data_IF_058471921368
#
_entry.id   IF_058471921368
#
_cell.length_a   1.000
_cell.length_b   1.000
_cell.length_c   1.000
_cell.angle_alpha   90.00
_cell.angle_beta   90.00
_cell.angle_gamma   90.00
#
_symmetry.space_group_name_H-M   'P 1'
#
loop_
_entity.id
_entity.type
_entity.pdbx_description
1 polymer ?
#
# COMPACT_ATOMS: atom_id res chain seq x y z
N UNK A 1 0.21 -15.80 -4.14
CA UNK A 1 -1.11 -15.38 -3.62
C UNK A 1 -0.85 -13.59 -3.15
N UNK A 2 -1.55 -13.41 -3.98
CA UNK A 2 -1.72 -11.70 -3.81
C UNK A 2 -2.94 -11.32 -2.75
N UNK A 3 -2.51 -11.14 -0.95
CA UNK A 3 -4.21 -11.02 -0.60
C UNK A 3 -4.52 -9.58 -0.67
N UNK A 4 -5.71 -9.51 -1.61
CA UNK A 4 -6.81 -8.37 -1.60
C UNK A 4 -7.27 -7.78 -0.39
N UNK A 5 -6.16 -6.96 0.37
CA UNK A 5 -7.17 -6.39 1.57
C UNK A 5 -8.11 -5.70 1.20
N UNK A 6 -9.88 -6.22 1.64
CA UNK A 6 -11.00 -5.42 1.60
C UNK A 6 -11.13 -5.05 2.69
N UNK A 7 -11.72 -3.73 2.40
CA UNK A 7 -12.38 -3.01 3.22
C UNK A 7 -13.97 -2.80 3.75
N UNK A 8 -13.89 -3.01 4.84
CA UNK A 8 -15.42 -2.55 5.70
C UNK A 8 -16.20 -1.59 5.65
N UNK A 9 -16.90 -1.22 4.88
CA UNK A 9 -17.72 0.72 5.52
C UNK A 9 -18.92 0.22 6.71
N UNK A 10 -18.98 0.41 7.31
CA UNK A 10 -20.15 0.35 8.36
C UNK A 10 -20.80 1.76 7.96
N UNK A 11 -21.83 1.75 7.04
CA UNK A 11 -22.49 2.53 6.66
C UNK A 11 -24.06 2.08 6.60
N UNK A 12 -25.28 3.09 6.71
CA UNK A 12 -26.33 2.72 6.81
C UNK A 12 -27.11 2.42 5.07
N UNK A 13 -27.99 0.80 5.24
CA UNK A 13 -28.15 0.76 3.57
C UNK A 13 -28.67 1.86 2.76
N UNK A 14 -29.42 2.79 3.21
CA UNK A 14 -30.31 4.00 2.49
C UNK A 14 -29.10 5.01 1.72
N UNK A 15 -28.16 4.64 2.20
CA UNK A 15 -26.95 6.19 1.94
C UNK A 15 -26.27 5.25 1.10
N UNK A 16 -25.92 4.47 0.64
CA UNK A 16 -24.81 3.53 -0.34
C UNK A 16 -25.10 3.72 -1.40
N UNK A 17 -26.56 3.64 -1.79
CA UNK A 17 -27.01 3.46 -3.45
C UNK A 17 -26.66 4.68 -4.10
N UNK A 18 -25.98 5.82 -3.58
CA UNK A 18 -26.23 6.65 -5.07
C UNK A 18 -24.51 7.23 -5.36
N UNK A 19 -23.49 7.20 -4.20
CA UNK A 19 -22.05 8.02 -4.31
C UNK A 19 -20.94 7.09 -4.65
N UNK A 20 -20.98 5.51 -4.56
CA UNK A 20 -19.83 5.08 -4.32
C UNK A 20 -19.94 3.66 -5.26
N UNK A 21 -20.23 3.85 -5.86
CA UNK A 21 -20.37 2.34 -7.47
C UNK A 21 -20.03 2.87 -8.37
N UNK A 22 -19.41 3.70 -8.38
CA UNK A 22 -19.10 3.72 -10.24
C UNK A 22 -17.20 3.63 -10.28
N UNK A 23 -16.42 3.72 -9.37
CA UNK A 23 -14.93 3.60 -9.14
C UNK A 23 -14.33 2.45 -9.64
N UNK A 24 -14.96 1.45 -8.60
CA UNK A 24 -14.00 0.52 -9.11
C UNK A 24 -14.83 -0.50 -9.27
N UNK A 25 -16.38 -0.37 -9.36
CA UNK A 25 -17.03 -1.44 -10.39
C UNK A 25 -17.21 -1.82 -11.64
N UNK A 26 -16.00 -1.47 -12.61
CA UNK A 26 -15.78 -1.45 -13.68
C UNK A 26 -14.64 -2.66 -13.44
N UNK A 27 -13.55 -2.97 -12.61
CA UNK A 27 -13.23 -4.31 -12.56
C UNK A 27 -13.50 -5.06 -11.78
N UNK A 28 -14.31 -5.17 -10.77
CA UNK A 28 -14.78 -5.99 -10.16
C UNK A 28 -16.18 -5.78 -9.16
N UNK A 29 -16.80 -6.51 -9.33
CA UNK A 29 -18.19 -6.24 -8.16
C UNK A 29 -18.20 -6.47 -7.04
N UNK A 30 -18.63 -5.23 -6.65
CA UNK A 30 -18.81 -5.54 -5.01
C UNK A 30 -19.16 -6.96 -4.17
N UNK A 31 -18.84 -7.22 -3.29
CA UNK A 31 -19.34 -8.75 -2.23
C UNK A 31 -19.85 -8.26 -1.19
N UNK A 32 -21.30 -8.83 -1.48
CA UNK A 32 -22.09 -8.89 -0.84
C UNK A 32 -21.77 -9.88 0.40
N UNK A 33 -22.28 -9.66 1.32
CA UNK A 33 -22.24 -10.78 2.50
C UNK A 33 -23.81 -10.16 3.70
N UNK A 34 -23.77 -10.98 4.65
CA UNK A 34 -24.79 -10.59 5.22
C UNK A 34 -24.23 -9.58 6.15
N UNK A 35 -24.66 -8.64 5.88
CA UNK A 35 -24.81 -7.38 7.09
C UNK A 35 -23.45 -6.57 6.32
N UNK A 36 -23.00 -7.05 5.25
CA UNK A 36 -21.18 -6.19 5.01
C UNK A 36 -21.54 -5.75 3.33
N UNK A 37 -21.19 -4.54 3.12
CA UNK A 37 -20.75 -4.92 1.72
C UNK A 37 -18.98 -4.33 0.90
N UNK A 38 -18.84 -5.45 0.38
CA UNK A 38 -16.76 -5.52 0.36
C UNK A 38 -16.86 -4.86 -0.59
N UNK A 39 -16.06 -3.47 -0.83
CA UNK A 39 -15.36 -3.27 -2.06
C UNK A 39 -13.85 -3.15 -1.56
N UNK A 40 -13.09 -2.81 -3.05
CA UNK A 40 -11.55 -2.92 -2.97
C UNK A 40 -11.38 -1.86 -1.89
N UNK A 41 -10.17 -2.00 -1.64
CA UNK A 41 -9.17 -1.37 0.13
C UNK A 41 -8.90 0.33 -0.71
N UNK A 42 -8.26 0.22 -1.82
CA UNK A 42 -7.84 1.26 -2.65
C UNK A 42 -8.62 2.25 -3.29
N UNK A 43 -10.02 2.07 -2.65
CA UNK A 43 -10.91 3.62 -3.00
C UNK A 43 -10.95 3.80 -1.65
N UNK A 44 -10.98 3.72 -0.41
CA UNK A 44 -10.22 3.79 0.71
C UNK A 44 -9.04 4.39 1.12
N UNK A 45 -7.89 3.44 0.80
CA UNK A 45 -6.74 3.75 1.14
C UNK A 45 -6.04 2.82 -0.06
N UNK A 46 -5.53 4.13 -1.20
CA UNK A 46 -4.12 3.26 -1.96
C UNK A 46 -3.35 2.80 -1.94
N UNK A 47 -2.86 3.66 -0.20
CA UNK A 47 -1.68 2.68 0.20
C UNK A 47 -1.86 2.44 1.65
N UNK A 48 -2.04 1.46 1.93
CA UNK A 48 -2.48 1.01 3.21
C UNK A 48 -1.29 1.18 4.49
N UNK A 49 -0.45 2.27 4.51
CA UNK A 49 0.72 2.49 5.55
C UNK A 49 0.18 3.20 6.45
N UNK A 50 -0.76 4.07 6.17
CA UNK A 50 -1.50 4.74 7.67
C UNK A 50 -2.61 4.15 8.38
N UNK A 51 -3.09 2.87 8.13
CA UNK A 51 -3.64 1.86 8.44
C UNK A 51 -2.52 0.91 9.05
N UNK A 52 -1.76 0.39 8.25
CA UNK A 52 -0.89 -0.44 8.96
C UNK A 52 -0.16 0.20 10.16
N UNK A 53 0.30 1.62 10.09
CA UNK A 53 0.82 1.86 11.36
C UNK A 53 -0.30 1.75 12.85
N UNK A 54 -1.40 2.34 12.11
CA UNK A 54 -2.61 2.23 13.33
C UNK A 54 -2.43 1.26 13.89
N UNK A 55 -2.68 -0.24 13.30
CA UNK A 55 -3.06 -1.69 13.97
C UNK A 55 -2.03 -2.07 14.56
N UNK A 56 -0.27 -1.49 14.05
CA UNK A 56 0.77 -1.83 14.41
C UNK A 56 0.58 -1.64 15.64
N UNK A 57 -0.33 -0.22 16.16
CA UNK A 57 -0.14 0.37 17.58
C UNK A 57 -1.17 -0.39 18.52
N UNK A 58 -2.27 -0.81 17.71
CA UNK A 58 -2.87 -2.16 18.49
C UNK A 58 -1.98 -3.11 19.34
N UNK A 59 -1.81 -3.94 17.98
CA UNK A 59 -1.15 -5.56 18.15
C UNK A 59 0.12 -4.93 19.00
N UNK A 60 0.85 -4.31 18.87
CA UNK A 60 2.39 -4.12 19.99
C UNK A 60 2.31 -2.98 20.49
N UNK A 61 1.67 -3.02 21.40
CA UNK A 61 1.32 -1.22 21.95
C UNK A 61 2.34 -1.32 23.23
N UNK A 62 3.22 -1.99 23.34
CA UNK A 62 4.77 -1.64 23.75
C UNK A 62 5.88 -1.26 23.30
N UNK A 63 5.63 -1.20 21.43
CA UNK A 63 6.54 -1.29 20.98
C UNK A 63 6.49 0.21 20.82
N UNK A 64 8.09 1.07 20.89
CA UNK A 64 7.61 2.41 20.62
C UNK A 64 8.22 2.98 19.67
N UNK A 65 8.80 2.18 18.54
CA UNK A 65 9.39 2.25 17.61
C UNK A 65 9.08 1.44 16.38
N UNK A 66 8.67 1.44 15.46
CA UNK A 66 9.29 0.48 14.12
C UNK A 66 10.86 0.16 13.70
N UNK A 67 11.29 -0.88 13.64
CA UNK A 67 12.93 -1.24 13.01
C UNK A 67 13.03 -1.25 12.14
N UNK A 68 12.41 -1.43 11.28
CA UNK A 68 12.14 -1.20 9.24
C UNK A 68 10.31 -0.85 9.13
N UNK A 69 10.52 0.00 8.65
CA UNK A 69 8.95 0.65 7.78
C UNK A 69 9.06 0.48 6.35
N UNK A 70 8.47 -0.74 5.16
CA UNK A 70 8.76 -0.67 3.87
C UNK A 70 7.75 -0.58 3.23
N UNK A 71 7.57 0.67 2.77
CA UNK A 71 6.03 0.51 1.41
C UNK A 71 6.38 0.59 0.34
N UNK A 72 5.60 -0.74 -0.76
CA UNK A 72 6.05 -1.13 -1.88
C UNK A 72 5.23 -0.10 -3.01
N UNK A 73 5.20 0.36 -4.04
CA UNK A 73 4.54 0.55 -4.65
C UNK A 73 4.60 0.01 -6.23
N UNK A 74 3.29 0.02 -6.87
CA UNK A 74 3.22 -0.41 -8.29
C UNK A 74 4.21 0.07 -9.41
N UNK A 75 4.83 1.14 -9.20
CA UNK A 75 5.46 2.21 -9.96
C UNK A 75 4.31 3.26 -10.08
N UNK A 76 4.78 4.36 -10.89
CA UNK A 76 4.02 5.94 -11.20
C UNK A 76 4.82 5.99 -12.52
N UNK A 77 4.16 6.48 -13.39
CA UNK A 77 4.29 7.55 -14.73
C UNK A 77 5.57 8.60 -14.07
N UNK A 78 5.80 8.56 -15.10
CA UNK A 78 7.03 10.11 -15.36
C UNK A 78 6.47 10.77 -16.26
N UNK A 79 5.72 10.83 -16.96
CA UNK A 79 4.82 11.24 -17.92
C UNK A 79 3.22 12.04 -17.74
N UNK A 80 3.18 13.40 -18.03
CA UNK A 80 1.61 14.04 -17.76
C UNK A 80 0.63 13.01 -18.34
N UNK A 81 -0.76 13.02 -17.68
CA UNK A 81 -1.60 11.96 -18.54
C UNK A 81 -1.83 12.52 -19.65
N UNK A 82 -2.24 11.37 -20.67
CA UNK A 82 -2.29 12.08 -22.32
C UNK A 82 -3.68 12.71 -22.07
N UNK A 83 -4.10 13.67 -22.60
CA UNK A 83 -5.51 13.97 -23.30
C UNK A 83 -6.03 13.27 -24.53
N UNK A 84 -7.04 12.54 -24.29
CA UNK A 84 -7.56 11.73 -25.33
C UNK A 84 -7.80 13.18 -26.22
N UNK A 85 -7.60 13.13 -27.61
CA UNK A 85 -7.89 13.75 -29.05
C UNK A 85 -8.65 13.10 -29.83
N UNK A 86 -9.79 13.87 -30.18
CA UNK A 86 -11.05 13.94 -31.35
C UNK A 86 -12.20 13.70 -30.64
N UNK A 87 -13.05 12.83 -31.75
CA UNK A 87 -14.17 12.73 -31.56
C UNK A 87 -14.79 12.28 -30.30
N UNK A 88 -14.21 11.03 -30.09
CA UNK A 88 -14.44 10.16 -29.40
C UNK A 88 -13.95 10.71 -27.87
N UNK A 89 -13.02 11.71 -28.04
CA UNK A 89 -12.47 12.32 -26.54
C UNK A 89 -13.95 13.19 -26.51
N UNK A 90 -14.44 13.96 -27.06
CA UNK A 90 -15.71 14.67 -27.08
C UNK A 90 -16.84 13.98 -26.38
N UNK A 91 -16.77 12.70 -26.54
CA UNK A 91 -17.91 11.82 -25.73
C UNK A 91 -17.23 11.41 -24.52
N UNK A 92 -16.12 11.10 -24.32
CA UNK A 92 -15.37 11.33 -22.84
C UNK A 92 -14.97 12.81 -22.00
N UNK A 93 -15.20 13.78 -22.54
CA UNK A 93 -16.43 15.13 -22.07
C UNK A 93 -17.63 15.19 -21.35
N UNK A 94 -18.13 14.11 -21.49
CA UNK A 94 -19.68 14.58 -20.51
C UNK A 94 -19.68 13.77 -19.54
N UNK A 95 -20.38 14.66 -18.57
CA UNK A 95 -20.55 15.06 -17.07
C UNK A 95 -20.30 13.31 -16.58
N UNK A 96 -20.77 12.63 -16.96
CA UNK A 96 -20.26 11.18 -16.06
C UNK A 96 -18.91 10.33 -16.12
N UNK A 97 -18.15 10.56 -17.94
CA UNK A 97 -16.77 10.17 -17.64
C UNK A 97 -16.12 11.07 -16.65
N UNK A 98 -16.53 12.33 -16.97
CA UNK A 98 -15.41 13.02 -16.28
C UNK A 98 -15.60 13.27 -15.51
N UNK A 99 -16.60 12.85 -14.37
CA UNK A 99 -17.02 12.11 -12.87
C UNK A 99 -16.34 11.31 -12.20
N UNK A 100 -16.33 10.50 -13.11
CA UNK A 100 -15.46 8.84 -12.85
C UNK A 100 -13.92 9.19 -12.93
N UNK A 101 -13.45 10.20 -14.00
CA UNK A 101 -11.98 10.51 -14.03
C UNK A 101 -11.23 11.22 -13.13
N UNK A 102 -12.11 12.32 -12.60
CA UNK A 102 -11.94 12.86 -11.20
C UNK A 102 -12.12 12.07 -10.07
N UNK A 103 -12.63 11.18 -10.12
CA UNK A 103 -12.82 10.13 -9.06
C UNK A 103 -11.08 9.41 -9.19
N UNK A 104 -10.76 8.83 -9.84
CA UNK A 104 -10.31 7.83 -10.15
C UNK A 104 -8.74 8.70 -10.11
N UNK A 105 -8.36 10.07 -10.33
CA UNK A 105 -7.50 10.71 -10.38
C UNK A 105 -7.23 11.42 -9.35
N UNK A 106 -8.21 11.27 -8.53
CA UNK A 106 -7.89 11.78 -6.77
C UNK A 106 -6.82 11.79 -6.16
N UNK A 107 -6.63 12.34 -5.46
CA UNK A 107 -5.39 11.95 -4.32
C UNK A 107 -5.18 11.05 -3.87
N UNK A 108 -6.78 10.39 -2.99
CA UNK A 108 -6.72 9.43 -2.83
C UNK A 108 -6.10 7.91 -3.35
N UNK A 109 -6.46 8.28 -4.42
CA UNK A 109 -6.28 7.47 -5.20
C UNK A 109 -3.96 7.46 -5.66
N UNK A 110 -3.73 7.97 -5.30
CA UNK A 110 -2.11 7.90 -5.82
C UNK A 110 -1.56 7.58 -3.70
N UNK A 111 -0.63 6.62 -4.47
CA UNK A 111 -0.12 5.92 -3.37
C UNK A 111 1.13 6.11 -2.76
N UNK A 112 1.25 7.69 -3.75
CA UNK A 112 3.18 8.23 -3.20
C UNK A 112 2.43 9.26 -2.27
N UNK A 113 1.30 10.16 -2.62
CA UNK A 113 0.35 11.32 -1.77
C UNK A 113 0.26 10.09 -0.58
N UNK A 114 -0.38 9.43 -0.38
CA UNK A 114 -0.97 7.90 0.52
C UNK A 114 0.25 8.15 1.35
N UNK A 115 1.34 7.39 1.21
CA UNK A 115 2.53 6.97 2.01
C UNK A 115 3.34 8.69 2.53
N UNK A 116 3.05 9.70 1.82
CA UNK A 116 3.55 10.77 2.26
C UNK A 116 2.40 11.49 3.38
N UNK A 117 1.36 11.62 3.15
CA UNK A 117 0.31 11.47 4.27
C UNK A 117 0.22 10.56 5.38
N UNK A 118 0.70 9.60 5.30
CA UNK A 118 0.87 8.88 6.22
C UNK A 118 2.42 8.71 7.90
N UNK A 119 3.24 9.44 6.94
CA UNK A 119 4.67 9.80 7.47
C UNK A 119 4.22 10.73 8.38
N UNK A 120 3.14 11.61 8.68
CA UNK A 120 3.24 12.39 9.47
C UNK A 120 2.00 11.97 10.75
N UNK A 121 2.00 10.83 11.03
CA UNK A 121 1.49 10.03 12.11
C UNK A 121 3.09 9.26 12.38
N UNK A 122 4.16 9.49 12.11
CA UNK A 122 5.20 8.98 12.40
C UNK A 122 6.00 9.99 13.73
N UNK A 123 6.51 9.47 15.05
CA UNK A 123 7.06 10.67 15.49
C UNK A 123 7.95 11.28 15.04
N UNK A 124 8.53 12.73 14.89
CA UNK A 124 9.79 13.49 14.12
C UNK A 124 10.72 12.90 14.80
N UNK A 125 11.09 11.72 15.87
CA UNK A 125 12.72 11.33 16.54
C UNK A 125 13.03 10.39 16.44
N UNK A 126 12.63 9.81 15.30
CA UNK A 126 13.24 8.21 14.76
C UNK A 126 13.32 7.99 13.09
N UNK A 127 14.27 8.76 12.60
CA UNK A 127 14.25 9.07 11.18
C UNK A 127 15.54 8.06 10.74
N UNK A 128 15.67 6.72 10.89
CA UNK A 128 16.63 6.18 10.24
C UNK A 128 15.36 4.84 9.57
N UNK A 129 15.47 4.36 8.55
CA UNK A 129 14.72 2.88 8.39
C UNK A 129 13.19 3.10 7.71
N UNK A 130 12.82 4.01 7.37
CA UNK A 130 11.60 4.02 6.42
C UNK A 130 12.13 4.21 5.15
N UNK A 131 11.73 3.60 4.20
CA UNK A 131 11.96 3.48 2.68
C UNK A 131 10.42 2.79 2.29
N UNK A 132 10.58 3.90 1.01
CA UNK A 132 9.48 3.47 -0.35
C UNK A 132 10.27 3.09 -1.47
N UNK A 133 9.84 1.59 -1.55
CA UNK A 133 10.47 0.97 -3.07
C UNK A 133 9.04 1.81 -3.57
N UNK A 134 9.39 2.26 -5.04
CA UNK A 134 8.57 2.33 -5.60
C UNK A 134 9.63 2.73 -7.37
N UNK A 135 8.84 1.79 -8.70
CA UNK A 135 9.64 2.26 -10.16
C UNK A 135 8.83 3.64 -10.92
N UNK A 136 9.72 4.01 -11.44
CA UNK A 136 9.34 4.80 -12.70
C UNK A 136 9.06 4.45 -13.54
N UNK A 137 8.14 4.14 -14.27
CA UNK A 137 7.76 3.70 -15.49
C UNK A 137 7.37 4.60 -16.66
N UNK A 138 8.56 4.49 -17.49
CA UNK A 138 8.38 5.20 -18.57
C UNK A 138 7.45 5.24 -19.59
N UNK A 139 6.89 6.91 -20.08
CA UNK A 139 5.36 7.08 -20.79
C UNK A 139 4.39 6.17 -19.99
N UNK A 140 3.13 6.07 -20.54
CA UNK A 140 1.62 5.51 -20.34
C UNK A 140 1.58 4.21 -19.26
N UNK A 141 1.29 4.37 -17.91
CA UNK A 141 1.53 3.29 -17.63
C UNK A 141 0.04 2.12 -17.95
N UNK A 142 0.42 0.92 -18.27
CA UNK A 142 -0.45 0.00 -18.42
C UNK A 142 -2.02 0.16 -17.53
N UNK A 143 -3.06 -0.85 -18.79
CA UNK A 143 -4.61 -0.12 -17.83
C UNK A 143 -3.97 -1.37 -16.47
N UNK A 144 -4.91 -1.63 -15.24
CA UNK A 144 -4.35 -2.57 -14.22
C UNK A 144 -5.08 -3.89 -14.64
N UNK A 145 -5.93 -4.06 -15.95
CA UNK A 145 -6.39 -5.31 -16.20
C UNK A 145 -5.36 -5.75 -17.84
N UNK A 146 -4.63 -4.84 -18.09
CA UNK A 146 -4.01 -5.20 -19.22
C UNK A 146 -2.45 -6.46 -18.64
N UNK A 147 -2.82 -7.81 -18.85
CA UNK A 147 -2.25 -9.11 -18.75
C UNK A 147 -1.23 -8.82 -19.49
N UNK A 148 -1.32 -8.16 -21.05
CA UNK A 148 -0.57 -8.45 -22.06
C UNK A 148 1.35 -7.59 -21.54
N UNK A 149 0.85 -6.21 -20.81
CA UNK A 149 2.25 -5.77 -20.75
C UNK A 149 2.71 -6.39 -19.20
N UNK A 150 2.43 -7.63 -18.56
CA UNK A 150 2.96 -8.10 -18.12
C UNK A 150 4.44 -8.72 -17.66
N UNK A 151 4.63 -9.23 -18.89
CA UNK A 151 6.38 -9.69 -19.63
C UNK A 151 7.13 -8.32 -19.82
N UNK A 152 6.41 -7.41 -20.44
CA UNK A 152 7.58 -6.30 -20.23
C UNK A 152 7.67 -6.04 -19.27
N UNK A 153 6.88 -5.92 -18.17
CA UNK A 153 6.89 -5.30 -16.51
C UNK A 153 7.72 -6.12 -15.46
N UNK A 154 8.02 -7.30 -16.15
CA UNK A 154 8.33 -8.00 -15.32
C UNK A 154 9.97 -8.62 -15.75
N UNK A 155 10.20 -7.93 -16.74
CA UNK A 155 11.71 -7.42 -17.25
C UNK A 155 12.25 -6.07 -16.94
N UNK A 156 11.40 -5.44 -16.42
CA UNK A 156 11.97 -3.78 -15.81
C UNK A 156 12.97 -4.07 -14.68
N UNK A 157 14.22 -3.50 -14.46
CA UNK A 157 15.46 -3.34 -13.96
C UNK A 157 14.43 -2.54 -12.71
N UNK A 158 14.50 -3.28 -11.18
CA UNK A 158 14.07 -2.90 -9.78
C UNK A 158 15.33 -2.76 -9.36
N UNK A 159 15.37 -1.06 -9.16
CA UNK A 159 16.88 -0.68 -8.45
C UNK A 159 16.42 -0.94 -6.67
N UNK A 160 16.94 -1.80 -5.86
CA UNK A 160 16.69 -1.76 -4.50
C UNK A 160 18.18 -1.06 -3.99
N UNK A 161 17.39 -0.09 -2.85
CA UNK A 161 18.59 0.70 -2.25
C UNK A 161 19.40 -0.23 -1.49
N UNK A 162 21.11 -0.05 -1.65
CA UNK A 162 21.66 -0.93 -0.68
C UNK A 162 21.56 -1.24 0.57
N UNK A 163 21.11 0.27 1.12
CA UNK A 163 20.98 0.70 2.81
C UNK A 163 19.46 0.05 2.98
N UNK A 164 18.64 -0.29 1.93
CA UNK A 164 17.28 -1.31 2.50
C UNK A 164 17.92 -2.80 3.09
N UNK A 165 18.61 -3.23 1.81
CA UNK A 165 19.10 -4.46 2.05
C UNK A 165 20.17 -4.54 3.10
N UNK A 166 20.47 -3.67 3.49
CA UNK A 166 21.92 -3.82 4.59
C UNK A 166 21.01 -3.77 6.13
N UNK A 167 19.73 -2.48 5.92
CA UNK A 167 18.72 -2.63 7.01
C UNK A 167 18.04 -3.75 7.07
N UNK A 168 17.16 -4.56 6.11
CA UNK A 168 16.78 -6.02 6.34
C UNK A 168 17.71 -6.83 6.68
N UNK A 169 18.82 -7.18 6.30
CA UNK A 169 19.82 -7.95 6.78
C UNK A 169 20.11 -7.65 8.39
N UNK A 170 20.33 -6.16 8.97
CA UNK A 170 20.49 -6.12 10.19
C UNK A 170 18.88 -6.64 11.40
N UNK A 171 17.97 -5.74 10.54
CA UNK A 171 16.39 -6.09 11.03
C UNK A 171 15.63 -7.12 11.24
N UNK A 172 16.10 -8.39 10.36
CA UNK A 172 15.30 -8.87 9.89
C UNK A 172 15.99 -10.52 9.59
N UNK A 173 17.04 -10.72 9.59
CA UNK A 173 17.66 -11.76 9.42
C UNK A 173 18.50 -11.91 10.29
N UNK A 174 19.41 -11.12 11.44
CA UNK A 174 20.08 -11.81 12.43
C UNK A 174 19.07 -11.58 13.80
N UNK A 175 18.79 -12.89 13.90
CA UNK A 175 17.92 -13.39 15.50
C UNK A 175 18.91 -13.56 15.92
N UNK A 176 18.97 -13.85 17.53
CA UNK A 176 19.85 -14.18 18.28
C UNK A 176 19.15 -15.68 19.19
N UNK A 177 19.48 -16.84 18.72
CA UNK A 177 19.24 -18.03 18.64
C UNK A 177 20.03 -18.61 20.07
N UNK A 178 19.09 -19.00 20.67
CA UNK A 178 19.92 -19.67 21.83
C UNK A 178 20.42 -21.05 21.87
N UNK A 179 21.60 -20.88 22.08
CA UNK A 179 22.79 -22.60 21.78
C UNK A 179 22.00 -23.50 22.96
N UNK A 180 21.44 -22.62 23.84
CA UNK A 180 21.25 -23.97 25.47
C UNK A 180 20.34 -23.24 25.93
N UNK A 181 19.38 -23.70 26.88
CA UNK A 181 18.36 -23.27 27.69
C UNK A 181 18.85 -21.77 28.49
N UNK A 182 18.41 -21.14 28.76
CA UNK A 182 18.63 -20.16 30.23
C UNK A 182 18.50 -20.61 31.66
N UNK A 183 19.75 -20.21 31.75
CA UNK A 183 20.06 -20.75 33.43
C UNK A 183 19.75 -19.58 34.04
N UNK A 184 18.89 -20.04 35.19
CA UNK A 184 18.44 -18.69 36.26
C UNK A 184 19.85 -18.89 37.36
N UNK A 185 20.27 -17.49 37.37
CA UNK A 185 21.09 -16.82 38.37
C UNK A 185 20.34 -16.31 39.71
N UNK A 186 20.80 -16.05 40.64
CA UNK A 186 20.34 -15.41 41.41
C UNK A 186 19.05 -14.41 41.20
N UNK A 187 19.72 -13.87 40.26
CA UNK A 187 18.89 -12.04 40.14
C UNK A 187 18.48 -12.36 38.21
N UNK A 188 19.17 -13.09 37.61
CA UNK A 188 19.06 -12.81 36.00
C UNK A 188 18.97 -14.31 35.62
N UNK A 189 18.87 -13.90 34.48
CA UNK A 189 18.77 -15.10 33.38
C UNK A 189 20.21 -14.83 32.58
N UNK A 190 20.86 -16.14 32.48
CA UNK A 190 22.08 -16.05 31.83
C UNK A 190 21.72 -16.83 30.46
N UNK A 191 21.99 -16.46 29.32
CA UNK A 191 21.69 -16.79 27.81
C UNK A 191 23.18 -17.45 27.22
N UNK A 192 23.14 -18.20 26.86
CA UNK A 192 24.19 -18.27 25.78
C UNK A 192 23.79 -18.63 23.70
N UNK A 193 24.09 -18.44 22.86
CA UNK A 193 23.68 -18.14 21.85
C UNK A 193 24.71 -17.47 20.72
N UNK A 194 23.89 -17.76 19.62
CA UNK A 194 24.27 -17.26 18.08
C UNK A 194 24.03 -16.51 17.66
N UNK A 195 24.23 -15.61 16.24
CA UNK A 195 23.86 -14.89 15.68
C UNK A 195 23.32 -15.40 14.07
#
# INVERSE_FOLDING_TARGET
>A
QVDMQWCSTHVSPSTMRHFNTLTFSSYFQPKELPGLCLQDGGVRANNPLAIALRESSIIWPMAKRHDLLLSIGTGFSTSPPSRPTGILGRIWEGPLPRLFRAMISSPSMDGKQGFLEALNYLPHLSTPDIFRLDQAIDGTLPDLDDVCSLEAMSNMDFAVPAELVRTILASAMFFFELDETPIQGKASFHCRGSV
#
